data_IF_730167318465
#
_entry.id   IF_730167318465
#
_cell.length_a   1.000
_cell.length_b   1.000
_cell.length_c   1.000
_cell.angle_alpha   90.00
_cell.angle_beta   90.00
_cell.angle_gamma   90.00
#
_symmetry.space_group_name_H-M   'P 1'
#
loop_
_entity.id
_entity.type
_entity.pdbx_description
1 polymer ?
#
# COMPACT_ATOMS: atom_id res chain seq x y z
N UNK A 1 20.49 2.04 3.62
CA UNK A 1 19.01 1.12 2.81
C UNK A 1 18.84 0.19 4.24
N UNK A 2 17.24 0.40 4.22
CA UNK A 2 16.79 -0.93 5.31
C UNK A 2 16.00 -1.99 4.75
N UNK A 3 17.07 -3.03 4.64
CA UNK A 3 16.74 -4.39 3.64
C UNK A 3 15.46 -5.34 4.49
N UNK A 4 14.65 -5.90 4.16
CA UNK A 4 13.53 -6.41 5.06
C UNK A 4 14.53 -8.47 4.39
N UNK A 5 15.37 -8.18 5.90
CA UNK A 5 15.87 -10.06 6.03
C UNK A 5 15.46 -10.70 7.34
N UNK A 6 15.90 -11.95 7.23
CA UNK A 6 15.54 -12.78 8.68
C UNK A 6 16.51 -12.07 9.43
N UNK A 7 15.90 -11.94 11.14
CA UNK A 7 16.48 -11.48 12.18
C UNK A 7 17.05 -10.07 12.04
N UNK A 8 16.56 -8.93 10.93
CA UNK A 8 16.33 -7.82 11.42
C UNK A 8 14.73 -7.30 12.16
N UNK A 9 14.48 -6.30 12.92
CA UNK A 9 13.58 -5.68 13.54
C UNK A 9 12.40 -5.71 12.80
N UNK A 10 11.05 -6.23 13.05
CA UNK A 10 9.85 -6.68 11.93
C UNK A 10 9.15 -5.23 11.86
N UNK A 11 10.09 -4.73 10.85
CA UNK A 11 9.63 -2.86 10.70
C UNK A 11 9.58 -2.58 9.17
N UNK A 12 8.59 -2.53 8.48
CA UNK A 12 7.60 -2.58 7.09
C UNK A 12 6.58 -2.06 7.09
N UNK A 13 6.37 -1.59 5.87
CA UNK A 13 5.20 -0.86 5.58
C UNK A 13 4.19 -1.50 4.81
N UNK A 14 2.82 -1.95 4.57
CA UNK A 14 1.91 -2.48 3.77
C UNK A 14 1.54 -1.53 2.58
N UNK A 15 2.38 -1.26 1.26
CA UNK A 15 1.59 -0.28 0.45
C UNK A 15 0.21 -0.59 -0.52
N UNK A 16 -0.28 -0.16 -0.84
CA UNK A 16 -1.90 -0.59 -1.52
C UNK A 16 -1.17 -0.55 -3.53
N UNK A 17 -0.27 -1.21 -3.60
CA UNK A 17 0.40 -1.28 -4.69
C UNK A 17 1.02 -2.71 -5.02
N UNK A 18 0.88 -2.88 -6.20
CA UNK A 18 1.19 -4.13 -7.02
C UNK A 18 2.85 -4.16 -7.32
N UNK A 19 3.62 -2.95 -8.03
CA UNK A 19 4.51 -2.63 -8.20
C UNK A 19 5.02 -1.29 -7.69
N UNK A 20 6.93 -0.96 -7.39
CA UNK A 20 7.38 0.30 -6.95
C UNK A 20 6.91 0.74 -8.02
N UNK A 21 6.88 1.05 -9.85
CA UNK A 21 5.88 2.04 -10.18
C UNK A 21 4.70 2.37 -10.50
N UNK A 22 3.78 1.23 -9.51
CA UNK A 22 2.50 1.95 -9.33
C UNK A 22 2.39 2.39 -8.04
N UNK A 23 3.20 2.36 -7.19
CA UNK A 23 3.49 2.93 -5.88
C UNK A 23 3.51 4.51 -6.37
N UNK A 24 4.49 4.90 -7.18
CA UNK A 24 4.76 6.13 -7.41
C UNK A 24 4.32 6.89 -8.18
N UNK A 25 3.38 6.01 -9.57
CA UNK A 25 2.60 6.39 -10.16
C UNK A 25 1.61 7.25 -9.39
N UNK A 26 0.65 6.61 -8.66
CA UNK A 26 -0.63 6.25 -8.26
C UNK A 26 -0.53 7.22 -6.71
N UNK A 27 0.60 7.28 -6.32
CA UNK A 27 1.01 7.73 -4.76
C UNK A 27 0.07 6.77 -4.05
N UNK A 28 0.47 5.81 -3.44
CA UNK A 28 -0.33 4.31 -3.08
C UNK A 28 0.02 5.08 -1.58
N UNK A 29 -1.20 4.27 -0.78
CA UNK A 29 -2.12 5.00 0.15
C UNK A 29 -0.97 3.60 0.97
N UNK A 30 -0.80 3.76 2.21
CA UNK A 30 0.21 2.85 2.84
C UNK A 30 -1.49 2.24 3.56
N UNK A 31 -1.47 0.81 4.15
CA UNK A 31 -2.63 0.28 4.29
C UNK A 31 -1.75 -0.24 5.71
N UNK A 32 -1.21 -0.28 6.24
CA UNK A 32 -0.57 -0.83 7.34
C UNK A 32 0.98 -0.44 7.86
N UNK A 33 1.12 -0.23 8.66
CA UNK A 33 2.47 0.23 9.48
C UNK A 33 2.80 -0.99 10.74
N UNK A 34 3.95 -1.56 10.46
CA UNK A 34 4.41 -2.01 11.66
C UNK A 34 6.10 -1.88 12.32
N UNK A 35 6.29 -1.32 13.48
CA UNK A 35 7.52 -1.33 14.16
C UNK A 35 8.02 -1.99 14.72
N UNK A 36 8.68 -2.78 14.94
CA UNK A 36 9.60 -3.67 16.25
C UNK A 36 8.50 -4.69 16.05
N UNK A 37 7.70 -5.50 15.17
CA UNK A 37 6.47 -6.02 15.62
C UNK A 37 5.14 -5.45 16.09
N UNK A 38 5.63 -4.46 16.73
CA UNK A 38 4.06 -3.51 17.21
C UNK A 38 3.19 -3.23 15.69
N UNK A 39 2.39 -3.70 15.56
CA UNK A 39 1.42 -2.62 14.32
C UNK A 39 0.57 -1.14 15.00
N UNK A 40 1.27 -0.37 14.46
CA UNK A 40 0.67 1.05 14.45
C UNK A 40 -0.36 1.62 14.35
N UNK A 41 -1.09 1.18 13.27
CA UNK A 41 -2.27 1.63 12.72
C UNK A 41 -2.62 0.43 11.50
N UNK A 42 -3.97 0.32 10.96
CA UNK A 42 -4.13 -0.18 9.83
C UNK A 42 -5.40 0.74 9.51
N UNK A 43 -5.02 0.51 7.79
CA UNK A 43 -6.26 0.91 6.95
C UNK A 43 -6.83 0.19 5.85
N UNK A 44 -8.12 -0.01 6.01
CA UNK A 44 -9.16 -0.37 4.86
C UNK A 44 -8.25 0.06 3.42
N UNK A 45 -8.42 -0.82 2.53
CA UNK A 45 -8.31 -0.01 0.92
C UNK A 45 -9.29 0.67 0.64
N UNK A 46 -8.65 1.24 -0.26
CA UNK A 46 -9.68 2.81 -0.65
C UNK A 46 -10.60 2.18 -2.04
N UNK A 47 -11.98 2.17 -1.41
CA UNK A 47 -13.15 1.43 -2.39
C UNK A 47 -12.99 3.00 -3.55
N UNK A 48 -13.56 2.44 -5.03
CA UNK A 48 -13.57 3.24 -5.90
C UNK A 48 -15.12 2.73 -6.55
N UNK A 49 -16.02 3.77 -6.49
CA UNK A 49 -17.25 3.08 -7.14
C UNK A 49 -16.80 2.78 -8.77
N UNK A 50 -17.90 1.61 -9.12
CA UNK A 50 -17.42 1.16 -10.99
C UNK A 50 -18.11 2.22 -11.26
N UNK A 51 -19.32 3.34 -10.81
CA UNK A 51 -20.09 4.33 -12.03
C UNK A 51 -19.17 4.99 -12.48
N UNK A 52 -17.61 5.35 -12.28
CA UNK A 52 -16.80 6.39 -13.40
C UNK A 52 -16.31 5.77 -14.76
N UNK A 53 -16.39 4.31 -14.77
CA UNK A 53 -16.04 3.61 -16.12
C UNK A 53 -16.38 3.11 -17.11
N UNK A 54 -18.02 3.33 -16.73
CA UNK A 54 -19.34 3.04 -17.54
C UNK A 54 -20.17 4.50 -18.50
N UNK A 55 -19.03 5.62 -18.36
CA UNK A 55 -19.39 6.25 -19.55
C UNK A 55 -18.68 6.61 -20.70
N UNK A 56 -18.63 5.87 -21.76
CA UNK A 56 -18.89 5.79 -23.05
C UNK A 56 -17.58 4.86 -24.01
N UNK A 57 -17.55 4.49 -24.44
CA UNK A 57 -17.13 4.27 -25.75
C UNK A 57 -17.16 5.00 -26.84
N UNK A 58 -15.81 5.85 -26.93
CA UNK A 58 -15.12 6.72 -28.20
C UNK A 58 -13.86 6.95 -28.35
#
# INVERSE_FOLDING_TARGET
MMILMEGNPASFIVIDADSDFDALRNRAGVLTSVCNGNVLFRKKPTEFAEEMLTDKGI
#
